data_IF_213287310185
#
_entry.id   IF_213287310185
#
_cell.length_a   1.000
_cell.length_b   1.000
_cell.length_c   1.000
_cell.angle_alpha   90.00
_cell.angle_beta   90.00
_cell.angle_gamma   90.00
#
_symmetry.space_group_name_H-M   'P 1'
#
loop_
_entity.id
_entity.type
_entity.pdbx_description
1 polymer ?
#
# COMPACT_ATOMS: atom_id res chain seq x y z
N UNK A 1 -29.76 35.70 -14.40
CA UNK A 1 -29.16 35.63 -12.98
C UNK A 1 -29.57 34.90 -12.04
N UNK A 2 -30.96 35.41 -11.74
CA UNK A 2 -31.62 34.34 -10.23
C UNK A 2 -32.08 32.69 -10.93
N UNK A 3 -32.26 32.41 -12.80
CA UNK A 3 -32.47 31.25 -13.22
C UNK A 3 -31.33 30.43 -13.02
N UNK A 4 -29.73 30.99 -13.44
CA UNK A 4 -28.45 30.45 -13.43
C UNK A 4 -28.44 29.94 -11.86
N UNK A 5 -28.31 30.80 -10.87
CA UNK A 5 -28.58 30.34 -9.20
C UNK A 5 -29.61 29.16 -9.00
N UNK A 6 -30.00 29.04 -9.62
CA UNK A 6 -31.10 27.90 -8.96
C UNK A 6 -30.87 26.78 -9.75
N UNK A 7 -30.08 26.96 -11.25
CA UNK A 7 -29.72 26.05 -12.20
C UNK A 7 -28.24 25.30 -10.99
N UNK A 8 -27.61 25.82 -10.65
CA UNK A 8 -26.62 25.99 -9.96
C UNK A 8 -26.49 25.15 -8.53
N UNK A 9 -27.66 25.96 -8.02
CA UNK A 9 -28.01 24.95 -6.92
C UNK A 9 -28.62 23.89 -6.87
N UNK A 10 -29.41 23.83 -7.94
CA UNK A 10 -29.87 22.36 -7.70
C UNK A 10 -29.21 21.05 -8.77
N UNK A 11 -27.90 21.43 -9.60
CA UNK A 11 -26.66 21.18 -10.03
C UNK A 11 -26.04 20.65 -8.77
N UNK A 12 -25.92 21.74 -7.95
CA UNK A 12 -25.13 21.14 -6.88
C UNK A 12 -25.54 20.12 -5.69
N UNK A 13 -27.16 20.47 -5.49
CA UNK A 13 -27.70 19.37 -4.59
C UNK A 13 -28.27 18.21 -5.32
N UNK A 14 -28.10 17.89 -6.99
CA UNK A 14 -27.72 16.98 -7.50
C UNK A 14 -26.26 15.97 -7.30
N UNK A 15 -25.87 17.03 -7.53
CA UNK A 15 -24.52 16.37 -7.05
C UNK A 15 -23.96 15.81 -5.60
N UNK A 16 -25.44 16.31 -4.28
CA UNK A 16 -25.41 16.12 -3.17
C UNK A 16 -26.16 15.01 -3.31
N UNK A 17 -26.53 14.14 -4.30
CA UNK A 17 -26.86 12.63 -4.22
C UNK A 17 -26.24 11.30 -4.92
N UNK A 18 -24.99 11.86 -5.56
CA UNK A 18 -24.20 10.95 -6.17
C UNK A 18 -23.34 10.85 -5.16
N UNK A 19 -22.64 9.50 -5.47
CA UNK A 19 -21.24 9.29 -5.15
C UNK A 19 -20.46 10.31 -5.94
N UNK A 20 -18.97 10.48 -4.67
CA UNK A 20 -17.72 11.30 -6.05
C UNK A 20 -16.43 11.34 -5.42
N UNK A 21 -15.74 11.77 -6.70
CA UNK A 21 -14.46 11.35 -6.36
C UNK A 21 -14.21 12.94 -5.95
N UNK A 22 -13.23 13.09 -5.03
CA UNK A 22 -12.19 14.27 -4.80
C UNK A 22 -10.92 14.15 -5.17
N UNK A 23 -10.55 15.20 -6.56
CA UNK A 23 -8.80 14.65 -6.05
C UNK A 23 -7.84 15.42 -6.14
N UNK A 24 -6.98 15.69 -5.42
CA UNK A 24 -5.81 16.43 -5.16
C UNK A 24 -4.56 16.35 -6.03
N UNK A 25 -3.59 16.85 -5.66
CA UNK A 25 -2.30 17.19 -6.13
C UNK A 25 -1.76 17.64 -4.66
N UNK A 26 -0.73 16.89 -4.16
CA UNK A 26 0.54 17.38 -3.22
C UNK A 26 1.79 18.12 -3.84
N UNK A 27 1.69 19.30 -3.97
CA UNK A 27 3.11 19.74 -4.06
C UNK A 27 4.03 20.22 -3.26
N UNK A 28 5.20 19.15 -3.51
CA UNK A 28 6.36 19.68 -2.35
C UNK A 28 7.29 20.43 -2.98
N UNK A 29 8.09 21.83 -2.17
CA UNK A 29 9.02 22.43 -2.77
C UNK A 29 10.34 22.19 -1.39
N UNK A 30 11.16 21.97 -1.91
CA UNK A 30 12.46 22.57 -1.20
C UNK A 30 13.01 24.10 -1.37
N UNK A 31 14.26 24.44 -0.13
CA UNK A 31 14.69 25.98 -0.55
C UNK A 31 15.39 26.03 -1.84
N UNK A 32 15.56 24.82 -2.41
CA UNK A 32 16.60 25.49 -4.10
C UNK A 32 15.38 25.28 -5.40
N UNK A 33 14.01 25.75 -4.72
CA UNK A 33 13.17 25.29 -5.85
C UNK A 33 12.62 24.49 -6.83
N UNK A 34 13.27 23.25 -5.96
CA UNK A 34 13.02 21.92 -6.70
C UNK A 34 11.99 21.36 -6.24
N UNK A 35 10.78 21.22 -6.94
CA UNK A 35 9.71 20.42 -6.90
C UNK A 35 9.41 18.58 -7.06
N UNK A 36 8.27 18.14 -6.38
CA UNK A 36 7.88 16.88 -6.10
C UNK A 36 6.44 16.51 -6.22
N UNK A 37 5.75 16.20 -7.44
CA UNK A 37 4.09 16.54 -7.50
C UNK A 37 3.62 14.99 -7.22
N UNK A 38 2.30 14.92 -6.07
CA UNK A 38 1.53 13.59 -6.22
C UNK A 38 0.19 14.03 -6.11
N UNK A 39 -0.09 13.77 -7.16
CA UNK A 39 -1.86 13.32 -7.65
C UNK A 39 -2.36 12.01 -6.75
N UNK A 40 -3.21 12.40 -5.94
CA UNK A 40 -4.39 11.19 -5.43
C UNK A 40 -5.69 11.62 -5.25
N UNK A 41 -6.61 10.73 -5.26
CA UNK A 41 -7.92 10.96 -5.02
C UNK A 41 -8.80 10.37 -4.27
N UNK A 42 -9.53 10.81 -3.72
CA UNK A 42 -10.83 10.37 -2.20
C UNK A 42 -12.35 10.02 -2.75
N UNK A 43 -12.74 9.06 -3.45
CA UNK A 43 -13.68 8.51 -3.25
C UNK A 43 -14.98 8.74 -1.74
N UNK A 44 -15.82 9.59 -2.28
CA UNK A 44 -16.34 9.94 -1.58
C UNK A 44 -18.49 9.38 -1.59
N UNK A 45 -18.36 8.23 -0.73
CA UNK A 45 -20.14 7.85 -0.55
C UNK A 45 -20.84 8.53 0.01
N UNK A 46 -22.10 8.84 -0.66
CA UNK A 46 -23.12 9.96 -0.62
C UNK A 46 -24.42 8.73 0.11
N UNK A 47 -24.29 8.22 1.23
CA UNK A 47 -25.19 7.20 1.47
C UNK A 47 -25.92 7.57 2.74
N UNK A 48 -26.70 7.36 3.72
CA UNK A 48 -27.22 7.69 4.55
C UNK A 48 -26.41 6.51 5.77
N UNK A 49 -25.65 5.94 5.40
CA UNK A 49 -24.73 4.81 6.26
C UNK A 49 -23.51 5.38 6.48
N UNK A 50 -22.68 5.87 8.18
CA UNK A 50 -21.80 5.98 8.44
C UNK A 50 -19.99 5.44 7.59
N UNK A 51 -19.29 5.61 7.17
CA UNK A 51 -18.08 4.64 7.17
C UNK A 51 -17.58 4.95 8.74
N UNK A 52 -16.99 3.82 9.18
CA UNK A 52 -16.02 3.44 10.13
C UNK A 52 -14.44 2.64 9.77
N UNK A 53 -13.74 3.26 10.14
CA UNK A 53 -12.75 2.66 9.43
C UNK A 53 -11.15 2.35 10.54
N UNK A 54 -10.75 1.00 10.71
CA UNK A 54 -10.21 0.52 11.70
C UNK A 54 -9.10 -0.20 10.78
N UNK A 55 -7.21 -0.36 11.74
CA UNK A 55 -6.67 -0.79 11.09
C UNK A 55 -6.66 -2.10 11.90
N UNK A 56 -6.65 -3.70 11.76
CA UNK A 56 -6.42 -5.01 12.84
C UNK A 56 -4.88 -5.37 12.34
N UNK A 57 -4.35 -5.38 13.44
CA UNK A 57 -3.14 -6.49 13.36
C UNK A 57 -3.85 -8.08 13.35
N UNK A 58 -3.15 -8.54 12.28
CA UNK A 58 -3.47 -10.26 11.89
C UNK A 58 -2.07 -10.42 12.49
N UNK A 59 -0.91 -9.92 12.42
CA UNK A 59 0.28 -10.56 12.69
C UNK A 59 0.48 -11.49 13.82
N UNK A 60 -0.42 -11.44 15.20
CA UNK A 60 -0.56 -11.89 16.33
C UNK A 60 -0.39 -13.35 16.09
N UNK A 61 0.58 -14.04 16.94
CA UNK A 61 0.21 -15.38 16.87
C UNK A 61 0.22 -16.01 18.20
N UNK A 62 -0.50 -15.24 19.00
CA UNK A 62 -1.14 -15.56 20.38
C UNK A 62 -2.53 -16.31 20.33
N UNK A 63 -2.85 -17.48 20.78
CA UNK A 63 -3.82 -18.43 20.44
C UNK A 63 -3.06 -19.46 20.30
N UNK A 64 -3.42 -20.91 20.25
CA UNK A 64 -3.30 -22.07 19.67
C UNK A 64 -4.13 -22.42 18.02
N UNK A 65 -5.11 -21.71 18.27
CA UNK A 65 -6.48 -22.07 17.16
C UNK A 65 -5.74 -21.73 15.39
N UNK A 66 -6.68 -22.29 14.82
CA UNK A 66 -5.90 -22.12 13.37
C UNK A 66 -6.89 -20.89 12.99
N UNK A 67 -8.16 -20.37 13.07
CA UNK A 67 -8.75 -18.96 13.19
C UNK A 67 -8.58 -18.37 14.37
N UNK A 68 -7.93 -17.45 14.10
CA UNK A 68 -7.88 -16.36 15.33
C UNK A 68 -9.07 -15.14 14.93
N UNK A 69 -9.15 -14.59 15.99
CA UNK A 69 -10.45 -13.22 15.96
C UNK A 69 -9.73 -11.56 16.18
N UNK A 70 -9.93 -10.87 15.73
CA UNK A 70 -10.23 -9.37 15.87
C UNK A 70 -11.32 -8.74 16.04
N UNK A 71 -11.06 -8.46 17.13
CA UNK A 71 -12.97 -7.19 17.57
C UNK A 71 -12.64 -5.66 17.37
N UNK A 72 -13.54 -5.62 16.56
CA UNK A 72 -12.81 -3.98 16.54
C UNK A 72 -13.40 -3.28 17.64
N UNK A 73 -12.91 -1.83 17.94
CA UNK A 73 -13.18 -1.25 18.78
C UNK A 73 -14.06 -0.41 19.14
N UNK A 74 -15.23 -0.35 17.73
CA UNK A 74 -16.25 -0.13 17.90
C UNK A 74 -17.65 -0.81 18.23
N UNK A 75 -18.69 -0.33 18.66
CA UNK A 75 -20.28 -1.78 18.17
C UNK A 75 -20.73 -0.40 17.21
N UNK A 76 -21.75 -1.48 16.48
CA UNK A 76 -22.33 -1.02 15.53
C UNK A 76 -23.86 -1.15 15.17
N UNK A 77 -24.63 -0.31 14.85
CA UNK A 77 -26.25 -0.43 14.68
C UNK A 77 -26.38 -1.35 13.40
N UNK A 78 -26.87 -2.27 13.38
CA UNK A 78 -27.50 -2.86 12.37
C UNK A 78 -28.99 -3.02 12.34
N UNK A 79 -29.74 -3.35 11.10
CA UNK A 79 -31.26 -3.59 10.73
C UNK A 79 -30.84 -4.81 9.48
N UNK A 80 -32.12 -5.50 9.94
CA UNK A 80 -32.14 -6.75 8.90
C UNK A 80 -32.94 -6.44 7.73
N UNK A 81 -33.51 -4.96 7.37
CA UNK A 81 -33.85 -5.26 6.18
C UNK A 81 -33.00 -4.09 5.27
N UNK A 82 -32.12 -3.51 6.24
CA UNK A 82 -30.99 -3.17 5.18
C UNK A 82 -29.60 -3.74 4.88
N UNK A 83 -30.23 -3.98 3.17
CA UNK A 83 -28.90 -4.65 2.39
C UNK A 83 -27.76 -3.95 1.85
N UNK A 84 -27.63 -2.78 2.64
CA UNK A 84 -26.10 -1.63 2.33
C UNK A 84 -25.49 -1.63 3.35
N UNK A 85 -25.56 -2.68 4.36
CA UNK A 85 -24.52 -2.59 5.50
C UNK A 85 -23.26 -3.56 5.23
N UNK A 86 -22.20 -3.35 5.35
CA UNK A 86 -20.93 -4.13 4.82
C UNK A 86 -19.41 -3.93 5.97
N UNK A 87 -19.15 -5.29 5.64
CA UNK A 87 -17.51 -4.96 6.12
C UNK A 87 -16.55 -4.96 4.81
N UNK A 88 -15.85 -4.06 4.65
CA UNK A 88 -14.94 -4.11 3.81
C UNK A 88 -13.61 -4.29 4.04
N UNK A 89 -13.07 -5.38 3.30
CA UNK A 89 -11.31 -5.18 3.66
C UNK A 89 -10.67 -5.32 3.00
N UNK A 90 -9.26 -4.46 2.72
CA UNK A 90 -8.30 -4.30 1.84
C UNK A 90 -6.78 -4.61 1.54
N UNK A 91 -6.30 -4.87 0.99
CA UNK A 91 -5.01 -4.98 1.48
C UNK A 91 -3.85 -3.94 1.05
N UNK A 92 -4.68 -2.97 0.54
CA UNK A 92 -3.80 -1.88 0.02
C UNK A 92 -2.86 -1.32 1.33
N UNK A 93 -1.97 -1.06 1.67
CA UNK A 93 -0.64 -0.36 2.48
C UNK A 93 -0.29 -1.50 3.00
N UNK A 94 -0.83 -2.90 2.59
CA UNK A 94 -0.48 -3.77 4.56
C UNK A 94 0.86 -4.12 4.42
N UNK A 95 1.48 -4.96 5.09
CA UNK A 95 2.64 -5.32 5.44
C UNK A 95 2.82 -7.20 5.83
N UNK A 96 2.84 -7.57 4.56
CA UNK A 96 2.09 -9.72 5.18
C UNK A 96 1.15 -9.95 4.71
N UNK A 97 0.87 -11.06 4.34
CA UNK A 97 -0.79 -11.81 4.12
C UNK A 97 -1.89 -11.08 4.82
N UNK A 98 -2.79 -10.98 3.70
CA UNK A 98 -3.69 -10.54 4.47
C UNK A 98 -4.87 -11.87 4.34
N UNK A 99 -5.42 -11.97 5.08
CA UNK A 99 -6.53 -13.52 5.29
C UNK A 99 -7.74 -13.17 6.03
N UNK A 100 -8.88 -13.45 5.15
CA UNK A 100 -9.64 -13.60 5.80
C UNK A 100 -10.89 -14.70 5.57
N UNK A 101 -11.18 -14.87 6.71
CA UNK A 101 -12.16 -16.28 7.00
C UNK A 101 -13.75 -15.95 6.77
N UNK A 102 -13.54 -14.32 7.58
CA UNK A 102 -15.43 -14.02 7.64
C UNK A 102 -15.37 -12.88 8.49
N UNK A 103 -16.64 -12.63 9.10
CA UNK A 103 -17.01 -11.74 10.08
C UNK A 103 -18.00 -12.07 11.28
N UNK A 104 -17.72 -12.38 12.68
CA UNK A 104 -18.45 -12.69 13.43
C UNK A 104 -19.39 -11.47 14.37
N UNK A 105 -20.27 -11.85 14.51
CA UNK A 105 -21.82 -10.58 14.90
C UNK A 105 -21.74 -11.16 15.97
N UNK A 106 -21.41 -10.22 17.33
CA UNK A 106 -22.45 -10.97 18.67
C UNK A 106 -23.10 -9.44 19.08
N UNK A 107 -24.50 -9.44 18.83
CA UNK A 107 -25.38 -8.84 19.06
C UNK A 107 -24.72 -8.34 20.92
N UNK A 108 -24.98 -7.05 21.43
CA UNK A 108 -25.23 -6.31 22.45
C UNK A 108 -26.26 -6.85 23.32
N UNK A 109 -25.68 -8.10 24.55
CA UNK A 109 -26.99 -8.11 25.46
C UNK A 109 -26.91 -9.45 25.35
N UNK A 110 -26.80 -10.41 24.20
CA UNK A 110 -27.15 -11.74 23.91
C UNK A 110 -25.94 -13.19 24.48
N UNK A 111 -26.37 -13.69 24.89
CA UNK A 111 -25.34 -14.85 25.56
C UNK A 111 -24.42 -15.13 24.33
N UNK A 112 -23.02 -15.20 25.12
CA UNK A 112 -21.27 -15.64 24.67
C UNK A 112 -21.51 -16.24 23.21
N UNK A 113 -22.03 -17.20 23.09
CA UNK A 113 -22.35 -17.82 22.01
C UNK A 113 -23.48 -18.14 21.09
N UNK A 114 -24.52 -17.14 21.33
CA UNK A 114 -24.68 -16.94 20.51
C UNK A 114 -24.31 -15.51 19.35
N UNK A 115 -23.62 -16.09 18.03
CA UNK A 115 -22.42 -15.55 17.67
C UNK A 115 -23.44 -16.01 15.79
N UNK A 116 -23.76 -14.77 15.01
CA UNK A 116 -23.73 -15.03 13.85
C UNK A 116 -22.42 -14.59 12.52
N UNK A 117 -21.97 -15.53 12.62
CA UNK A 117 -20.63 -15.79 11.77
C UNK A 117 -21.34 -15.89 9.50
N UNK A 118 -20.63 -14.81 9.19
CA UNK A 118 -20.53 -14.53 7.92
C UNK A 118 -19.54 -14.95 6.77
N UNK A 119 -19.32 -16.06 6.37
CA UNK A 119 -18.33 -16.38 5.49
C UNK A 119 -17.77 -16.10 4.68
N UNK A 120 -16.68 -15.94 4.10
CA UNK A 120 -16.34 -15.87 2.23
C UNK A 120 -17.09 -16.71 1.23
N UNK A 121 -17.26 -17.89 1.69
CA UNK A 121 -18.16 -18.35 1.28
C UNK A 121 -20.17 -18.45 1.07
N UNK A 122 -19.83 -17.38 1.66
CA UNK A 122 -21.45 -16.72 1.97
C UNK A 122 -21.75 -16.40 0.76
N UNK A 123 -23.65 -16.21 0.38
CA UNK A 123 -23.94 -15.72 -0.72
C UNK A 123 -24.06 -13.78 -0.49
N UNK A 124 -23.52 -13.38 -1.74
CA UNK A 124 -23.29 -11.75 -1.71
C UNK A 124 -22.13 -11.27 -0.83
N UNK A 125 -20.88 -11.87 -0.51
CA UNK A 125 -19.61 -11.70 -0.79
C UNK A 125 -18.70 -11.39 -1.83
N UNK A 126 -18.35 -10.33 -2.25
CA UNK A 126 -17.51 -9.89 -3.46
C UNK A 126 -15.99 -9.51 -3.17
N UNK A 127 -15.71 -10.14 -4.18
CA UNK A 127 -14.05 -10.50 -4.33
C UNK A 127 -13.60 -9.62 -5.31
N UNK A 128 -12.89 -8.31 -5.48
CA UNK A 128 -12.08 -7.40 -6.04
C UNK A 128 -10.89 -7.27 -6.51
N UNK A 129 -9.92 -7.44 -7.07
CA UNK A 129 -8.72 -8.07 -7.31
C UNK A 129 -8.57 -9.30 -7.21
N UNK A 130 -7.10 -9.26 -6.41
CA UNK A 130 -6.57 -10.78 -6.62
C UNK A 130 -6.34 -11.43 -5.17
N UNK A 131 -7.41 -11.91 -5.15
CA UNK A 131 -8.16 -12.88 -3.85
C UNK A 131 -7.72 -14.20 -4.44
N UNK A 132 -7.37 -15.26 -3.24
CA UNK A 132 -7.46 -16.75 -3.29
C UNK A 132 -8.29 -17.31 -2.48
N UNK A 133 -8.99 -18.39 -2.88
CA UNK A 133 -9.43 -18.85 -2.01
C UNK A 133 -8.39 -20.00 -1.51
N UNK A 134 -8.44 -20.57 -0.33
CA UNK A 134 -7.75 -21.45 0.19
C UNK A 134 -8.31 -22.15 1.03
N UNK A 135 -8.67 -23.39 0.67
CA UNK A 135 -8.76 -24.43 2.09
C UNK A 135 -7.79 -25.29 2.48
N UNK A 136 -7.67 -25.42 3.82
CA UNK A 136 -6.66 -25.76 4.56
C UNK A 136 -7.61 -26.19 5.84
N UNK A 137 -7.10 -27.82 6.14
CA UNK A 137 -8.06 -28.47 7.46
C UNK A 137 -9.63 -28.37 7.64
N UNK A 138 -10.30 -28.30 6.44
CA UNK A 138 -11.63 -28.02 6.14
C UNK A 138 -12.20 -26.31 6.80
N UNK A 139 -11.62 -25.78 6.62
CA UNK A 139 -11.61 -24.70 6.56
C UNK A 139 -11.31 -23.68 5.70
N UNK A 140 -12.32 -22.88 4.93
CA UNK A 140 -11.87 -21.83 3.72
C UNK A 140 -11.56 -20.43 4.35
N UNK A 141 -10.65 -19.88 3.56
CA UNK A 141 -9.86 -18.74 3.86
C UNK A 141 -9.74 -17.59 2.27
N UNK A 142 -9.90 -16.79 2.02
CA UNK A 142 -9.49 -15.59 1.06
C UNK A 142 -8.07 -14.77 1.70
N UNK A 143 -7.19 -15.25 0.84
CA UNK A 143 -5.82 -14.49 1.09
C UNK A 143 -5.71 -14.03 -0.34
N UNK A 144 -4.51 -12.86 -0.04
CA UNK A 144 -3.93 -12.17 -0.65
C UNK A 144 -2.68 -12.79 -1.47
N UNK A 145 -2.46 -14.05 -0.41
CA UNK A 145 -0.62 -14.60 -0.62
C UNK A 145 0.54 -13.56 -0.46
N UNK A 146 0.65 -12.39 0.00
CA UNK A 146 1.28 -11.12 0.36
C UNK A 146 1.61 -10.64 -1.39
N UNK A 147 0.89 -11.14 -2.06
CA UNK A 147 0.76 -10.80 -4.11
C UNK A 147 -0.29 -9.18 -3.90
N UNK A 148 0.17 -8.48 -4.99
CA UNK A 148 -0.55 -7.37 -5.63
C UNK A 148 -1.44 -6.66 -4.52
N UNK A 149 -0.09 -6.10 -3.62
CA UNK A 149 -0.29 -5.20 -2.22
C UNK A 149 -1.31 -4.03 -2.80
N UNK A 150 -2.17 -3.49 -3.03
CA UNK A 150 -3.16 -2.39 -2.91
C UNK A 150 -3.47 -1.92 -4.11
N UNK A 151 -4.63 -3.36 -4.44
CA UNK A 151 -5.46 -3.33 -5.37
C UNK A 151 -6.72 -4.33 -5.09
N UNK A 152 -6.57 -4.96 -4.09
CA UNK A 152 -7.62 -6.03 -3.87
C UNK A 152 -8.59 -5.61 -2.51
N UNK A 153 -9.71 -5.77 -2.96
CA UNK A 153 -11.02 -5.62 -1.78
C UNK A 153 -12.12 -7.01 -1.71
N UNK A 154 -12.47 -6.95 -0.30
CA UNK A 154 -12.89 -8.01 -0.39
C UNK A 154 -14.08 -7.63 0.43
N UNK A 155 -15.43 -7.67 0.25
CA UNK A 155 -16.77 -6.72 0.64
C UNK A 155 -17.74 -7.97 1.17
N UNK A 156 -17.95 -8.23 2.27
CA UNK A 156 -18.83 -8.98 3.16
C UNK A 156 -19.89 -8.35 3.31
N UNK A 157 -21.36 -8.77 2.74
CA UNK A 157 -22.30 -8.25 3.48
C UNK A 157 -23.07 -8.31 4.93
N UNK A 158 -23.56 -7.77 5.38
CA UNK A 158 -24.52 -7.58 7.23
C UNK A 158 -25.42 -8.78 6.84
N UNK A 159 -25.67 -9.64 7.59
CA UNK A 159 -26.62 -10.55 7.73
C UNK A 159 -26.96 -10.36 9.29
N UNK A 160 -28.42 -9.66 9.52
CA UNK A 160 -28.55 -10.10 11.07
C UNK A 160 -30.17 -10.46 10.75
N UNK A 161 -30.51 -11.30 12.08
CA UNK A 161 -31.88 -11.12 12.20
C UNK A 161 -32.35 -10.50 13.03
N UNK A 162 -32.34 -9.57 13.73
CA UNK A 162 -32.77 -8.66 14.35
C UNK A 162 -32.10 -7.17 14.43
N UNK A 163 -32.72 -6.15 14.36
CA UNK A 163 -32.44 -4.68 14.64
C UNK A 163 -31.26 -4.94 16.06
N UNK A 164 -30.39 -4.61 16.00
CA UNK A 164 -29.41 -3.89 17.43
C UNK A 164 -27.80 -3.58 17.02
N UNK A 165 -27.12 -3.28 18.64
CA UNK A 165 -26.39 -3.18 18.54
C UNK A 165 -25.35 -4.40 18.33
N UNK A 166 -24.13 -4.33 17.68
CA UNK A 166 -23.24 -5.17 17.22
C UNK A 166 -21.82 -5.30 17.54
N UNK A 167 -21.12 -6.13 17.96
CA UNK A 167 -19.83 -6.62 18.54
C UNK A 167 -19.53 -6.96 16.71
N UNK A 168 -18.55 -6.70 16.40
CA UNK A 168 -18.37 -7.12 14.67
C UNK A 168 -16.48 -7.66 14.78
N UNK A 169 -15.92 -8.39 14.84
CA UNK A 169 -14.82 -9.53 14.59
C UNK A 169 -14.58 -10.03 13.28
N UNK A 170 -13.43 -9.39 12.88
CA UNK A 170 -12.73 -9.61 11.78
C UNK A 170 -11.93 -11.42 12.15
N UNK A 171 -12.45 -12.53 11.45
CA UNK A 171 -12.04 -13.78 11.22
C UNK A 171 -10.70 -13.91 10.51
N UNK A 172 -9.42 -14.51 10.82
CA UNK A 172 -8.59 -14.71 9.88
C UNK A 172 -7.55 -15.71 10.11
N UNK A 173 -7.25 -16.78 9.35
CA UNK A 173 -6.50 -17.52 9.80
C UNK A 173 -4.74 -17.17 10.31
N UNK A 174 -4.40 -17.55 10.94
CA UNK A 174 -3.29 -17.49 12.05
C UNK A 174 -1.90 -17.50 10.71
N UNK A 175 -0.99 -16.42 11.11
CA UNK A 175 0.07 -16.70 9.83
C UNK A 175 1.22 -17.52 10.59
N UNK A 176 2.38 -17.73 10.24
CA UNK A 176 3.47 -17.96 10.65
C UNK A 176 3.13 -19.93 10.45
N UNK A 177 4.43 -20.89 10.68
CA UNK A 177 4.11 -22.18 11.26
C UNK A 177 4.72 -22.67 9.81
N UNK A 178 3.89 -23.97 9.63
CA UNK A 178 4.67 -24.80 8.49
C UNK A 178 3.32 -24.99 7.86
N UNK A 179 2.98 -25.16 6.20
CA UNK A 179 2.35 -25.90 6.07
C UNK A 179 2.31 -27.43 5.72
N UNK A 180 1.08 -27.97 5.61
CA UNK A 180 1.21 -29.74 5.30
C UNK A 180 2.23 -29.99 4.23
N UNK A 181 2.94 -31.04 4.46
CA UNK A 181 4.09 -31.58 3.53
C UNK A 181 3.52 -31.74 1.90
N UNK A 182 4.03 -31.15 1.41
CA UNK A 182 3.47 -31.82 0.26
C UNK A 182 4.01 -32.89 -0.41
N UNK A 183 3.47 -33.34 -1.18
CA UNK A 183 3.82 -35.22 -1.95
C UNK A 183 4.99 -35.46 -2.06
N UNK A 184 5.93 -34.00 -2.23
CA UNK A 184 7.41 -34.21 -2.62
C UNK A 184 8.27 -33.39 -1.12
N UNK A 185 7.78 -33.44 -0.16
CA UNK A 185 8.66 -33.67 1.23
C UNK A 185 8.78 -32.24 1.21
N UNK A 186 8.87 -31.10 0.18
CA UNK A 186 8.86 -29.91 0.56
C UNK A 186 8.21 -29.19 1.36
N UNK A 187 8.24 -28.53 2.69
CA UNK A 187 7.48 -28.25 3.32
C UNK A 187 7.55 -26.39 2.89
N UNK A 188 6.89 -25.89 2.98
CA UNK A 188 6.62 -24.38 2.71
C UNK A 188 6.41 -23.48 3.83
N UNK A 189 6.78 -22.60 4.32
CA UNK A 189 6.48 -21.91 5.80
C UNK A 189 5.13 -21.10 5.18
N UNK A 190 3.85 -20.96 6.16
CA UNK A 190 2.73 -19.80 5.81
C UNK A 190 3.06 -18.71 6.00
N UNK A 191 3.12 -17.73 5.33
CA UNK A 191 3.44 -16.42 4.59
C UNK A 191 2.79 -15.43 6.09
N UNK A 192 4.00 -14.93 6.88
CA UNK A 192 3.18 -13.82 7.81
C UNK A 192 2.64 -13.05 7.49
N UNK A 193 1.11 -12.85 8.44
CA UNK A 193 0.00 -12.29 7.88
C UNK A 193 0.54 -10.34 8.21
N UNK A 194 -0.55 -9.68 7.66
CA UNK A 194 -0.03 -8.19 7.66
C UNK A 194 -1.14 -7.81 9.08
N UNK A 195 -0.05 -6.85 10.02
CA UNK A 195 -0.46 -6.23 11.22
C UNK A 195 -1.23 -4.93 10.89
N UNK A 196 -1.54 -4.29 9.50
CA UNK A 196 -2.01 -3.40 9.69
C UNK A 196 -3.30 -2.94 8.59
N UNK A 197 -4.05 -4.42 8.32
CA UNK A 197 -5.12 -4.34 7.52
C UNK A 197 -6.38 -3.50 8.20
N UNK A 198 -6.63 -2.87 6.66
CA UNK A 198 -7.97 -1.77 7.28
C UNK A 198 -9.11 -2.69 6.85
N UNK A 199 -9.70 -2.32 7.93
CA UNK A 199 -11.43 -2.84 7.65
C UNK A 199 -12.25 -1.55 8.16
N UNK A 200 -12.98 -1.28 6.71
CA UNK A 200 -14.42 -0.56 7.11
C UNK A 200 -15.50 -1.41 7.45
N UNK A 201 -16.17 -0.78 8.43
CA UNK A 201 -18.02 -1.49 8.40
C UNK A 201 -18.59 0.28 7.98
N UNK A 202 -19.39 0.16 6.98
CA UNK A 202 -20.86 0.60 6.49
C UNK A 202 -21.62 0.23 7.78
N UNK A 203 -22.49 1.02 8.63
CA UNK A 203 -23.36 0.85 9.25
C UNK A 203 -24.20 2.38 9.42
N UNK A 204 -24.95 2.09 10.55
CA UNK A 204 -26.12 3.55 10.61
C UNK A 204 -25.46 3.95 11.43
N UNK A 205 -24.58 3.99 11.93
CA UNK A 205 -23.55 4.44 13.02
C UNK A 205 -22.66 6.01 13.13
N UNK A 206 -22.59 7.58 12.93
CA UNK A 206 -21.90 7.90 12.51
C UNK A 206 -20.30 7.60 11.70
N UNK A 207 -19.58 8.23 10.72
CA UNK A 207 -18.67 8.31 10.02
C UNK A 207 -17.39 8.37 11.00
N UNK A 208 -16.18 7.75 11.06
CA UNK A 208 -15.10 7.85 11.80
C UNK A 208 -14.06 7.27 10.93
N UNK A 209 -13.45 8.33 10.25
CA UNK A 209 -12.29 7.64 9.36
C UNK A 209 -10.78 7.27 10.19
N UNK A 210 -10.07 6.69 9.78
CA UNK A 210 -8.53 6.07 10.26
C UNK A 210 -8.11 7.09 10.39
N UNK A 211 -7.08 7.64 11.61
CA UNK A 211 -5.86 8.33 12.05
C UNK A 211 -4.72 8.11 10.90
N UNK A 212 -3.78 9.26 10.17
CA UNK A 212 -2.88 9.27 9.40
C UNK A 212 -1.46 8.49 10.89
N UNK A 213 -0.84 7.75 10.11
CA UNK A 213 0.16 6.85 11.18
C UNK A 213 1.20 7.81 10.61
N UNK A 214 2.64 7.82 12.03
CA UNK A 214 3.80 8.49 12.05
C UNK A 214 4.19 7.20 10.97
N UNK A 215 5.24 7.75 10.23
CA UNK A 215 5.85 6.87 9.11
C UNK A 215 7.25 7.36 9.93
N UNK A 216 8.26 6.48 9.75
CA UNK A 216 9.42 6.81 10.07
C UNK A 216 10.33 7.59 9.18
N UNK A 217 11.39 8.41 9.52
CA UNK A 217 12.11 8.84 8.81
C UNK A 217 13.12 8.14 8.65
N UNK A 218 14.19 7.97 7.31
CA UNK A 218 15.02 6.83 7.22
C UNK A 218 16.39 7.94 7.51
N UNK A 219 17.32 6.99 7.94
CA UNK A 219 18.57 7.86 8.22
C UNK A 219 18.80 9.09 7.66
N UNK A 220 19.91 10.16 8.09
CA UNK A 220 20.18 11.10 7.21
C UNK A 220 20.89 10.48 6.15
N UNK A 221 20.75 11.22 4.84
CA UNK A 221 21.33 10.76 3.70
C UNK A 221 20.57 9.55 3.10
N UNK A 222 19.83 8.87 3.71
CA UNK A 222 19.16 7.89 2.47
C UNK A 222 17.92 8.09 2.49
N UNK A 223 17.41 7.68 1.21
CA UNK A 223 16.25 7.37 1.17
C UNK A 223 15.26 6.05 0.51
N UNK A 224 14.17 5.64 1.60
CA UNK A 224 13.95 4.05 1.44
C UNK A 224 12.52 3.96 0.76
N UNK A 225 12.65 3.05 -0.49
CA UNK A 225 11.30 2.70 -1.24
C UNK A 225 11.57 1.10 -1.34
N UNK A 226 9.36 1.05 -0.89
CA UNK A 226 9.84 -0.27 -1.43
C UNK A 226 9.13 -0.91 -3.05
N UNK A 227 9.09 -1.64 -3.95
CA UNK A 227 9.12 -1.92 -4.79
C UNK A 227 7.73 -3.21 -4.86
N UNK A 228 6.94 -3.47 -5.84
CA UNK A 228 6.51 -4.59 -5.94
C UNK A 228 6.99 -5.03 -7.50
N UNK A 229 7.90 -6.39 -6.88
CA UNK A 229 8.02 -7.05 -8.18
C UNK A 229 7.46 -8.12 -8.68
N UNK A 230 6.01 -7.94 -8.20
CA UNK A 230 4.74 -8.90 -8.37
C UNK A 230 4.64 -8.19 -10.24
N UNK A 231 4.77 -7.01 -10.57
CA UNK A 231 4.04 -5.74 -11.20
C UNK A 231 5.42 -6.35 -12.87
N UNK A 232 4.76 -6.65 -13.94
CA UNK A 232 4.79 -7.27 -14.98
C UNK A 232 5.51 -6.21 -15.91
N UNK A 233 4.29 -5.09 -15.90
CA UNK A 233 4.27 -4.16 -17.01
C UNK A 233 4.88 -3.01 -17.39
N UNK A 234 5.74 -3.33 -16.30
CA UNK A 234 7.17 -1.96 -16.55
C UNK A 234 8.45 -2.42 -16.45
N UNK A 235 8.84 -1.52 -17.46
CA UNK A 235 10.47 -1.63 -17.95
C UNK A 235 11.27 -1.09 -16.72
N UNK A 236 10.67 0.33 -16.13
CA UNK A 236 11.14 0.74 -15.15
C UNK A 236 10.50 1.04 -14.10
N UNK A 237 11.21 0.82 -12.79
CA UNK A 237 10.10 1.83 -11.77
C UNK A 237 11.20 2.73 -11.57
N UNK A 238 10.13 3.58 -11.67
CA UNK A 238 10.70 5.25 -11.26
C UNK A 238 10.31 5.33 -10.04
N UNK A 239 11.40 6.08 -9.13
CA UNK A 239 11.50 6.49 -7.99
C UNK A 239 10.87 7.34 -7.53
N UNK A 240 10.17 8.46 -8.56
CA UNK A 240 9.66 9.91 -8.64
C UNK A 240 10.58 10.74 -8.02
N UNK A 241 12.05 10.50 -7.35
CA UNK A 241 12.65 11.53 -6.88
C UNK A 241 14.05 10.94 -7.64
N UNK A 242 14.79 12.47 -7.72
CA UNK A 242 16.00 12.77 -8.16
C UNK A 242 16.98 12.71 -7.53
N UNK A 243 18.24 12.48 -7.12
CA UNK A 243 19.45 12.40 -6.58
C UNK A 243 20.62 12.74 -7.40
N UNK A 244 21.63 13.34 -6.38
CA UNK A 244 22.96 13.58 -6.75
C UNK A 244 24.17 12.89 -5.82
N UNK A 245 25.01 12.38 -6.84
CA UNK A 245 25.76 11.31 -6.25
C UNK A 245 26.79 11.41 -6.76
N UNK A 246 28.01 12.01 -5.26
CA UNK A 246 29.18 12.67 -5.29
C UNK A 246 30.58 11.40 -5.48
N UNK A 247 30.30 10.26 -4.88
CA UNK A 247 31.46 9.79 -4.81
C UNK A 247 30.96 8.07 -4.63
N UNK A 248 32.13 7.13 -4.60
CA UNK A 248 32.00 5.85 -4.67
C UNK A 248 30.95 4.94 -3.28
N UNK A 249 30.74 6.37 -2.29
CA UNK A 249 30.07 5.98 -1.12
C UNK A 249 28.40 6.10 -1.32
N UNK A 250 28.35 6.60 -2.68
CA UNK A 250 26.54 6.85 -2.75
C UNK A 250 26.14 5.85 -3.71
N UNK A 251 25.02 5.18 -3.82
CA UNK A 251 24.90 4.04 -4.52
C UNK A 251 22.84 4.26 -4.23
N UNK A 252 22.58 3.02 -5.42
CA UNK A 252 21.16 2.18 -4.96
C UNK A 252 21.56 0.97 -4.88
N UNK A 253 20.90 0.33 -3.55
CA UNK A 253 20.65 -0.60 -2.90
C UNK A 253 19.50 -1.72 -3.08
N UNK A 254 19.57 -2.74 -3.74
CA UNK A 254 18.50 -4.05 -3.73
C UNK A 254 18.86 -4.71 -2.38
N UNK A 255 18.12 -5.16 -1.40
CA UNK A 255 17.71 -5.84 -0.33
C UNK A 255 16.95 -6.76 -0.02
N UNK A 256 16.99 -7.83 -0.07
CA UNK A 256 15.69 -8.94 0.98
C UNK A 256 15.63 -9.22 2.03
N UNK A 257 16.28 -7.68 3.25
CA UNK A 257 15.77 -7.66 4.41
C UNK A 257 14.19 -7.32 4.76
N UNK A 258 13.34 -8.28 5.45
CA UNK A 258 12.36 -8.20 5.90
C UNK A 258 11.45 -8.61 4.70
N UNK A 259 11.91 -9.33 3.71
CA UNK A 259 11.30 -9.80 2.76
C UNK A 259 10.47 -11.30 2.86
N UNK A 260 9.54 -11.57 2.46
CA UNK A 260 9.47 -12.97 2.44
C UNK A 260 9.03 -14.05 1.64
N UNK A 261 8.74 -12.99 0.33
CA UNK A 261 8.89 -13.33 -0.81
C UNK A 261 10.38 -14.02 -1.66
N UNK A 262 10.60 -14.62 -2.94
CA UNK A 262 12.08 -14.15 -3.58
C UNK A 262 12.34 -12.60 -3.89
N UNK A 263 13.58 -12.20 -3.94
CA UNK A 263 13.16 -11.18 -4.81
C UNK A 263 14.42 -11.05 -5.51
N UNK A 264 14.28 -10.44 -6.77
CA UNK A 264 15.39 -10.06 -8.00
C UNK A 264 16.14 -8.98 -8.01
N UNK A 265 16.76 -8.98 -8.95
CA UNK A 265 17.92 -7.30 -9.00
C UNK A 265 18.09 -7.89 -10.70
N UNK A 266 18.32 -6.80 -11.36
CA UNK A 266 18.84 -6.73 -12.56
C UNK A 266 19.45 -5.30 -13.23
N UNK A 267 19.00 -4.44 -12.95
CA UNK A 267 19.60 -3.29 -12.89
C UNK A 267 18.78 -1.90 -12.74
N UNK A 268 19.96 -0.71 -12.47
CA UNK A 268 19.70 0.32 -12.11
C UNK A 268 20.15 1.74 -13.35
N UNK A 269 19.03 2.27 -13.37
CA UNK A 269 19.47 3.68 -14.78
C UNK A 269 19.38 4.88 -13.70
N UNK A 270 20.21 5.64 -14.28
CA UNK A 270 20.38 7.00 -13.96
C UNK A 270 19.88 7.91 -15.04
N UNK A 271 19.04 9.08 -14.94
CA UNK A 271 18.94 9.72 -16.32
C UNK A 271 19.05 11.49 -15.64
N UNK A 272 19.41 12.02 -16.47
CA UNK A 272 19.53 13.40 -16.54
C UNK A 272 18.51 14.01 -15.38
N UNK A 273 18.01 14.81 -14.42
CA UNK A 273 16.84 15.26 -13.76
C UNK A 273 16.38 16.37 -14.80
N UNK A 274 17.14 17.08 -15.02
CA UNK A 274 16.93 18.53 -16.07
C UNK A 274 16.40 18.22 -17.60
N UNK A 275 16.52 16.76 -17.97
CA UNK A 275 16.26 16.70 -18.78
C UNK A 275 17.08 16.74 -20.09
N UNK A 276 18.69 17.28 -19.54
CA UNK A 276 19.97 17.22 -20.84
C UNK A 276 20.14 15.10 -20.98
N UNK A 277 20.28 15.36 -22.11
CA UNK A 277 20.95 14.00 -22.25
C UNK A 277 21.98 13.26 -21.58
N UNK A 278 21.57 12.21 -21.61
CA UNK A 278 22.46 11.49 -20.88
C UNK A 278 22.00 9.90 -19.80
N UNK A 279 22.51 9.25 -20.20
CA UNK A 279 21.90 7.98 -19.65
C UNK A 279 23.10 6.82 -19.31
N UNK A 280 23.23 6.68 -17.71
CA UNK A 280 24.18 5.42 -17.17
C UNK A 280 23.10 4.18 -16.93
N UNK A 281 23.45 3.18 -17.38
CA UNK A 281 22.87 1.83 -16.76
C UNK A 281 23.88 1.01 -16.43
N UNK A 282 24.01 0.69 -14.96
CA UNK A 282 24.49 -0.42 -14.33
C UNK A 282 23.59 -1.50 -14.22
N UNK A 283 24.31 -2.82 -14.70
CA UNK A 283 23.39 -3.63 -14.61
C UNK A 283 24.38 -4.93 -13.41
N UNK A 284 23.45 -5.87 -13.66
CA UNK A 284 24.46 -7.35 -12.36
C UNK A 284 25.49 -7.20 -12.25
N UNK A 285 26.48 -7.46 -13.31
CA UNK A 285 27.72 -7.48 -13.49
C UNK A 285 28.78 -6.72 -13.34
N UNK A 286 28.15 -5.46 -13.18
CA UNK A 286 28.70 -4.43 -12.77
C UNK A 286 28.28 -4.34 -10.63
N UNK A 287 27.48 -4.53 -10.80
CA UNK A 287 27.19 -3.55 -9.28
C UNK A 287 27.79 -4.92 -7.80
N UNK A 288 27.89 -4.14 -6.76
CA UNK A 288 28.82 -4.68 -5.62
C UNK A 288 27.68 -5.75 -5.01
N UNK A 289 28.64 -6.86 -4.52
CA UNK A 289 27.76 -7.96 -3.13
C UNK A 289 26.95 -8.78 -4.52
N UNK A 290 26.94 -8.90 -5.95
CA UNK A 290 26.06 -9.76 -6.14
C UNK A 290 26.62 -11.05 -6.48
N UNK A 291 28.07 -11.36 -5.99
CA UNK A 291 28.62 -12.74 -5.61
C UNK A 291 27.79 -13.64 -4.95
N UNK A 292 27.63 -12.86 -3.79
CA UNK A 292 26.20 -13.41 -3.16
C UNK A 292 24.62 -13.75 -3.70
N UNK A 293 24.64 -13.26 -4.39
CA UNK A 293 23.26 -13.64 -5.13
C UNK A 293 23.41 -14.89 -6.06
N UNK A 294 22.55 -15.55 -6.74
CA UNK A 294 22.52 -16.59 -7.52
C UNK A 294 21.71 -16.34 -8.71
N UNK A 295 22.16 -16.57 -9.90
CA UNK A 295 21.56 -16.57 -11.44
C UNK A 295 20.28 -17.10 -11.24
N UNK A 296 18.99 -15.80 -11.52
CA UNK A 296 18.21 -16.31 -11.78
C UNK A 296 17.83 -17.74 -12.49
N UNK A 297 17.52 -19.01 -12.28
CA UNK A 297 17.13 -20.02 -13.50
C UNK A 297 16.54 -19.47 -14.83
N UNK A 298 17.47 -19.91 -15.93
CA UNK A 298 16.85 -19.21 -17.41
C UNK A 298 15.66 -19.04 -17.58
N UNK A 299 14.50 -18.32 -17.16
CA UNK A 299 13.25 -18.84 -17.91
C UNK A 299 13.18 -19.37 -19.39
N UNK A 300 12.51 -19.88 -19.60
CA UNK A 300 12.55 -20.29 -21.37
C UNK A 300 12.01 -19.25 -22.11
N UNK A 301 11.67 -17.95 -21.82
CA UNK A 301 11.42 -16.85 -22.14
C UNK A 301 12.37 -15.72 -21.17
N UNK A 302 13.27 -14.95 -21.95
CA UNK A 302 13.72 -13.95 -21.56
C UNK A 302 12.35 -12.65 -21.22
N UNK A 303 12.29 -12.23 -20.04
CA UNK A 303 11.49 -11.60 -19.60
C UNK A 303 11.80 -10.01 -20.38
N UNK A 304 10.79 -9.67 -20.74
CA UNK A 304 10.61 -8.26 -21.96
C UNK A 304 11.24 -7.12 -21.08
N UNK A 305 11.28 -6.73 -20.19
CA UNK A 305 12.02 -5.88 -19.07
C UNK A 305 13.55 -5.92 -18.76
N UNK A 306 13.83 -7.37 -18.78
CA UNK A 306 15.50 -7.84 -18.20
C UNK A 306 16.33 -6.90 -19.59
N UNK A 307 16.97 -6.40 -18.53
CA UNK A 307 18.43 -5.71 -19.51
C UNK A 307 19.25 -6.01 -19.21
N UNK A 308 19.77 -6.65 -18.30
CA UNK A 308 21.39 -7.24 -17.94
C UNK A 308 21.47 -8.57 -18.85
N UNK A 309 22.63 -9.19 -19.03
CA UNK A 309 23.02 -10.32 -19.47
C UNK A 309 22.24 -11.36 -19.13
N UNK A 310 21.77 -11.40 -17.39
CA UNK A 310 21.20 -12.47 -16.51
C UNK A 310 20.31 -11.36 -15.18
N UNK A 311 19.53 -11.99 -15.02
CA UNK A 311 18.95 -11.69 -13.46
C UNK A 311 19.66 -12.23 -12.05
N UNK A 312 19.54 -12.11 -11.12
CA UNK A 312 20.01 -12.48 -9.78
C UNK A 312 19.13 -12.47 -9.04
N UNK A 313 18.74 -12.99 -8.04
CA UNK A 313 18.16 -13.73 -7.32
C UNK A 313 18.42 -14.29 -5.44
N UNK A 314 17.64 -13.82 -5.16
CA UNK A 314 18.46 -14.27 -3.22
C UNK A 314 17.71 -15.80 -3.14
N UNK A 315 17.25 -16.32 -3.93
CA UNK A 315 16.55 -17.61 -4.43
C UNK A 315 15.61 -18.01 -3.10
N UNK A 316 15.03 -16.97 -2.65
CA UNK A 316 13.79 -17.22 -1.63
C UNK A 316 14.18 -17.46 -0.35
N UNK A 317 15.56 -17.68 -0.06
CA UNK A 317 15.84 -18.18 0.99
C UNK A 317 16.46 -17.12 2.16
N UNK A 318 15.30 -16.72 3.14
CA UNK A 318 15.56 -15.78 4.10
C UNK A 318 16.52 -15.49 5.19
N UNK A 319 17.54 -16.87 5.35
CA UNK A 319 18.12 -16.64 6.36
C UNK A 319 19.49 -15.96 6.32
N UNK A 320 19.62 -15.39 5.13
CA UNK A 320 20.74 -14.27 5.31
C UNK A 320 20.07 -13.13 4.82
N UNK A 321 20.68 -11.67 5.16
CA UNK A 321 20.41 -10.68 4.09
C UNK A 321 21.54 -10.20 3.49
N UNK A 322 21.25 -10.11 1.99
CA UNK A 322 21.53 -10.06 0.70
C UNK A 322 21.06 -8.65 0.53
N UNK A 323 21.99 -7.68 0.00
CA UNK A 323 22.05 -6.24 -0.67
C UNK A 323 22.97 -6.76 -1.88
N UNK A 324 22.63 -5.74 -2.94
CA UNK A 324 23.24 -5.73 -4.58
C UNK A 324 23.25 -3.95 -4.74
N UNK A 325 24.48 -3.44 -4.95
CA UNK A 325 25.19 -1.95 -4.72
C UNK A 325 24.77 -1.56 -6.41
N UNK A 326 24.56 -0.62 -6.74
CA UNK A 326 24.70 0.14 -7.98
C UNK A 326 25.28 1.30 -7.69
N UNK A 327 26.78 1.56 -8.11
CA UNK A 327 27.47 2.65 -7.55
C UNK A 327 27.58 3.67 -8.86
N UNK A 328 27.06 4.70 -9.61
CA UNK A 328 27.15 5.56 -10.15
C UNK A 328 28.43 6.47 -10.52
N UNK A 329 28.75 6.70 -9.31
CA UNK A 329 30.46 7.52 -9.28
C UNK A 329 31.19 6.80 -9.68
N UNK A 330 31.40 5.29 -10.45
CA UNK A 330 32.52 4.27 -10.58
C UNK A 330 32.43 4.53 -12.09
N UNK A 331 31.01 5.03 -12.54
CA UNK A 331 31.31 4.75 -14.20
C UNK A 331 31.95 5.70 -14.39
N UNK A 332 32.80 5.77 -15.30
CA UNK A 332 33.49 6.36 -16.33
C UNK A 332 33.04 7.65 -16.33
N UNK A 333 33.28 8.95 -16.89
CA UNK A 333 32.64 10.12 -17.21
C UNK A 333 31.02 10.58 -16.19
N UNK A 334 31.50 9.95 -15.27
CA UNK A 334 29.77 9.96 -13.93
C UNK A 334 29.85 11.38 -13.67
N UNK A 335 28.75 12.62 -14.05
CA UNK A 335 28.69 13.47 -13.46
C UNK A 335 28.04 13.55 -12.10
N UNK A 336 29.23 14.05 -11.25
CA UNK A 336 28.72 14.62 -9.87
C UNK A 336 27.92 15.45 -8.59
N UNK A 337 28.07 16.74 -10.07
CA UNK A 337 27.47 17.53 -9.92
C UNK A 337 25.86 17.70 -9.76
N UNK A 338 25.25 16.96 -10.73
CA UNK A 338 23.85 16.48 -11.48
C UNK A 338 22.79 15.78 -10.62
N UNK A 339 21.96 15.97 -10.79
CA UNK A 339 20.59 15.19 -9.73
C UNK A 339 20.15 14.24 -11.00
N UNK A 340 20.07 13.32 -10.66
CA UNK A 340 19.78 11.96 -11.58
C UNK A 340 18.57 11.21 -11.05
N UNK A 341 17.24 11.30 -12.39
CA UNK A 341 16.47 10.33 -11.77
C UNK A 341 16.67 8.86 -12.03
N UNK A 342 16.48 7.90 -11.26
CA UNK A 342 16.54 6.57 -10.64
C UNK A 342 15.19 5.58 -11.46
N UNK A 343 15.20 4.61 -11.91
CA UNK A 343 15.03 3.34 -12.27
C UNK A 343 15.51 2.35 -12.10
N UNK A 344 14.13 1.49 -11.93
CA UNK A 344 14.66 0.41 -11.31
C UNK A 344 14.47 -0.97 -11.73
N UNK A 345 14.86 -2.02 -12.26
CA UNK A 345 14.75 -3.32 -13.37
C UNK A 345 14.62 -3.87 -12.59
N UNK A 346 13.44 -4.89 -12.83
CA UNK A 346 13.93 -6.74 -12.61
C UNK A 346 12.39 -7.50 -13.59
N UNK A 347 12.81 -8.44 -13.21
CA UNK A 347 11.82 -9.40 -14.07
C UNK A 347 10.59 -9.89 -12.87
N UNK A 348 9.49 -8.46 -13.28
CA UNK A 348 8.10 -8.16 -12.82
C UNK A 348 7.50 -9.83 -13.07
N UNK A 349 7.04 -10.87 -11.77
CA UNK A 349 6.50 -11.66 -11.53
C UNK A 349 5.18 -11.85 -10.53
N UNK A 350 3.95 -12.70 -10.75
CA UNK A 350 3.41 -13.05 -9.32
C UNK A 350 4.63 -14.29 -8.71
N UNK A 351 3.96 -13.80 -7.30
CA UNK A 351 4.86 -14.84 -6.15
C UNK A 351 6.37 -14.44 -6.53
N UNK A 352 6.82 -13.10 -6.60
CA UNK A 352 7.47 -12.00 -5.77
C UNK A 352 7.07 -11.20 -4.98
N UNK A 353 8.73 -10.77 -4.55
CA UNK A 353 8.28 -9.66 -3.29
C UNK A 353 7.32 -8.70 -3.73
N UNK A 354 6.20 -8.06 -3.62
CA UNK A 354 5.55 -7.01 -3.39
C UNK A 354 5.97 -5.99 -2.99
N UNK A 355 7.18 -5.83 -1.30
CA UNK A 355 7.71 -5.11 -0.60
C UNK A 355 9.34 -5.19 -0.64
N UNK A 356 9.79 -5.38 -1.58
CA UNK A 356 11.03 -4.84 -1.85
C UNK A 356 11.83 -3.70 -1.50
N UNK A 357 12.48 -3.71 -0.34
CA UNK A 357 13.05 -2.52 0.01
C UNK A 357 14.19 -1.95 -1.11
N UNK A 358 14.36 -1.00 -1.38
CA UNK A 358 15.47 -0.11 -2.05
C UNK A 358 15.92 1.29 -1.15
N UNK A 359 17.01 1.11 -1.09
CA UNK A 359 17.54 2.02 0.05
C UNK A 359 18.66 2.98 -1.32
N UNK A 360 18.54 4.06 -1.06
CA UNK A 360 18.81 5.21 -2.57
C UNK A 360 20.15 5.90 -1.61
N UNK A 361 21.15 5.70 -1.03
CA UNK A 361 22.46 6.98 -0.28
C UNK A 361 22.96 7.81 -1.39
N UNK A 362 22.72 8.90 -0.96
CA UNK A 362 23.12 9.96 -1.66
C UNK A 362 23.60 11.44 -1.05
N UNK A 363 24.40 12.03 -1.59
CA UNK A 363 24.65 13.58 -1.26
C UNK A 363 23.57 14.18 -0.81
N UNK A 364 22.43 14.66 -1.90
CA UNK A 364 21.14 15.20 -1.99
C UNK A 364 20.35 14.76 -2.74
N UNK A 365 18.56 14.80 -2.09
CA UNK A 365 17.89 14.48 -3.11
C UNK A 365 16.75 16.14 -3.56
N UNK A 366 16.35 15.69 -4.71
CA UNK A 366 14.73 16.62 -4.95
C UNK A 366 13.60 16.09 -3.08
N UNK A 367 12.55 16.68 -3.29
CA UNK A 367 11.20 16.31 -2.41
C UNK A 367 11.32 14.86 -2.57
N UNK A 368 10.97 14.42 -1.64
CA UNK A 368 10.31 12.92 -1.69
C UNK A 368 9.26 12.72 -0.56
N UNK A 369 8.16 12.61 -1.41
CA UNK A 369 6.91 12.79 -0.63
C UNK A 369 6.51 11.40 -0.14
N UNK A 370 5.85 11.85 0.85
CA UNK A 370 5.10 10.62 1.65
C UNK A 370 3.86 11.18 1.95
N UNK A 371 2.69 11.15 1.30
CA UNK A 371 1.21 11.21 1.88
C UNK A 371 0.55 10.79 2.49
N UNK A 372 -0.59 10.75 3.37
CA UNK A 372 -1.50 10.14 3.80
C UNK A 372 -2.83 10.44 4.06
N UNK A 373 -3.41 9.60 3.62
CA UNK A 373 -5.30 10.50 2.83
C UNK A 373 -5.44 9.32 3.01
N UNK A 374 -6.97 9.45 3.96
CA UNK A 374 -7.79 7.94 3.46
C UNK A 374 -8.44 7.23 2.42
N UNK A 375 -8.62 6.64 2.11
CA UNK A 375 -8.90 5.44 0.75
C UNK A 375 -10.81 5.80 0.65
N UNK A 376 -11.20 6.49 1.45
CA UNK A 376 -12.43 6.72 1.42
C UNK A 376 -12.97 7.45 2.35
N UNK A 377 -13.65 7.99 2.14
CA UNK A 377 -14.41 8.96 3.20
C UNK A 377 -16.01 9.03 3.16
N UNK A 378 -17.06 9.35 3.75
CA UNK A 378 -18.21 9.67 3.41
C UNK A 378 -18.75 10.96 3.59
N UNK A 379 -19.59 11.32 2.85
CA UNK A 379 -19.93 12.76 2.94
C UNK A 379 -20.22 13.33 4.56
N UNK A 380 -19.55 14.83 4.54
CA UNK A 380 -20.13 15.38 5.81
C UNK A 380 -18.79 14.37 7.06
N UNK A 381 -17.44 13.82 6.52
CA UNK A 381 -16.77 13.18 7.10
C UNK A 381 -15.54 14.37 7.09
N UNK A 382 -14.93 14.74 8.53
CA UNK A 382 -13.73 15.33 8.60
C UNK A 382 -12.39 14.63 7.75
N UNK A 383 -12.11 15.05 6.93
CA UNK A 383 -10.86 14.07 5.73
C UNK A 383 -9.69 14.76 6.53
N UNK A 384 -8.61 14.11 7.24
CA UNK A 384 -7.21 14.81 7.46
C UNK A 384 -6.14 14.43 6.07
N UNK A 385 -5.61 15.41 5.36
CA UNK A 385 -4.41 15.56 4.83
C UNK A 385 -3.08 15.39 5.36
N UNK A 386 -2.38 14.51 5.16
CA UNK A 386 -1.10 14.55 6.21
C UNK A 386 0.09 14.16 5.21
N UNK A 387 1.12 15.23 4.93
CA UNK A 387 2.10 15.45 3.99
C UNK A 387 3.82 15.15 5.41
N UNK A 388 3.46 15.41 6.47
CA UNK A 388 4.39 15.09 8.03
C UNK A 388 5.89 14.63 7.43
N UNK A 389 5.66 13.70 7.15
CA UNK A 389 6.44 12.08 6.42
C UNK A 389 7.22 12.95 5.26
N UNK A 390 6.84 13.80 4.45
CA UNK A 390 7.47 14.39 3.69
C UNK A 390 9.27 14.94 4.23
N UNK A 391 10.17 14.75 2.97
CA UNK A 391 11.31 14.72 3.40
C UNK A 391 12.29 14.99 2.05
N UNK A 392 13.90 15.90 2.40
CA UNK A 392 14.17 14.89 1.04
C UNK A 392 15.71 14.57 2.52
N UNK A 393 16.61 13.83 1.77
CA UNK A 393 17.48 13.25 3.00
C UNK A 393 18.90 13.99 3.58
N UNK A 394 18.86 15.39 2.93
CA UNK A 394 19.28 16.69 3.58
C UNK A 394 18.64 16.67 4.78
N UNK A 395 17.70 16.85 4.99
CA UNK A 395 16.97 16.96 6.13
C UNK A 395 16.30 18.66 5.99
N UNK A 396 16.46 18.93 4.79
CA UNK A 396 16.12 20.73 4.92
C UNK A 396 14.53 20.74 5.03
N UNK A 397 13.83 21.85 5.90
CA UNK A 397 12.65 22.29 5.50
C UNK A 397 12.18 22.17 3.92
N UNK A 398 10.80 22.23 3.95
CA UNK A 398 10.33 21.71 2.49
C UNK A 398 8.75 22.78 2.69
N UNK A 399 8.24 23.28 1.47
CA UNK A 399 7.30 24.26 1.94
C UNK A 399 6.02 23.09 1.17
N UNK A 400 4.53 23.07 1.64
CA UNK A 400 3.93 21.64 1.12
C UNK A 400 3.14 22.91 0.42
N UNK A 401 2.09 22.25 -0.65
CA UNK A 401 0.78 22.64 -0.57
C UNK A 401 -0.35 21.73 -1.62
N UNK A 402 -1.52 22.08 -0.78
CA UNK A 402 -2.16 20.90 -1.14
C UNK A 402 -2.94 21.73 -2.14
N UNK A 403 -3.21 21.27 -3.54
CA UNK A 403 -4.20 22.02 -4.46
C UNK A 403 -5.34 21.08 -4.88
N UNK A 404 -6.41 21.21 -4.56
CA UNK A 404 -7.63 20.48 -5.34
C UNK A 404 -7.92 20.26 -6.99
N UNK A 405 -7.96 19.30 -7.64
CA UNK A 405 -7.56 19.28 -9.24
C UNK A 405 -8.92 19.03 -9.24
N UNK A 406 -10.15 18.37 -8.74
CA UNK A 406 -11.27 18.02 -9.18
C UNK A 406 -12.25 17.34 -8.19
N UNK A 407 -13.28 16.94 -8.95
CA UNK A 407 -14.64 17.05 -7.85
C UNK A 407 -15.36 18.39 -7.25
N UNK A 408 -16.23 17.69 -6.38
CA UNK A 408 -16.76 19.69 -5.72
C UNK A 408 -15.95 20.23 -4.63
N UNK A 409 -15.57 21.11 -4.94
CA UNK A 409 -15.02 22.15 -4.02
C UNK A 409 -15.41 21.95 -2.51
N UNK A 410 -14.02 21.49 -2.03
CA UNK A 410 -13.98 21.68 -0.27
C UNK A 410 -13.32 22.93 -0.34
N UNK A 411 -13.00 22.93 1.47
CA UNK A 411 -12.77 24.56 1.99
C UNK A 411 -11.35 23.46 2.62
N UNK A 412 -10.28 23.39 2.33
CA UNK A 412 -8.82 22.79 3.30
C UNK A 412 -9.29 24.30 4.47
N UNK A 413 -8.49 24.00 5.76
CA UNK A 413 -8.21 24.66 6.84
C UNK A 413 -7.19 25.53 6.53
N UNK A 414 -5.95 24.96 6.26
CA UNK A 414 -5.01 25.85 5.70
C UNK A 414 -4.09 24.79 4.53
N UNK A 415 -4.18 24.90 2.69
CA UNK A 415 -3.82 24.60 1.90
C UNK A 415 -2.24 24.21 2.05
N UNK A 416 -1.82 25.38 2.97
CA UNK A 416 0.30 25.66 2.77
C UNK A 416 0.64 24.23 4.12
N UNK A 417 -0.44 23.86 4.79
CA UNK A 417 0.36 23.36 6.28
C UNK A 417 0.50 21.96 5.95
N UNK A 418 1.56 21.32 6.67
CA UNK A 418 1.99 19.49 6.31
C UNK A 418 0.33 18.94 7.25
N UNK A 419 -0.53 19.63 7.38
CA UNK A 419 -1.75 18.77 8.07
C UNK A 419 -2.95 20.17 7.44
N UNK A 420 -3.56 19.35 6.65
CA UNK A 420 -5.23 19.94 6.45
C UNK A 420 -5.89 19.04 6.28
N UNK A 421 -6.78 19.65 6.77
CA UNK A 421 -8.25 19.32 7.40
C UNK A 421 -9.30 19.83 5.97
N UNK A 422 -10.54 19.04 6.20
CA UNK A 422 -11.62 19.40 5.17
C UNK A 422 -12.80 18.50 5.60
N UNK A 423 -14.46 19.23 5.50
CA UNK A 423 -15.60 18.64 5.65
C UNK A 423 -16.02 17.96 4.18
N UNK A 424 -15.67 16.52 4.35
CA UNK A 424 -15.63 15.83 2.58
C UNK A 424 -17.65 16.65 2.14
#
# INVERSE_FOLDING_TARGET
ALALFRDLASQAHALASEDYTLSFELVVEDEQGRRTSRAFSIPVTNDRRGLYQERVDQSSTEGSEPILRATLAATFHFDPTDSGQVVRVTNADTDGNVSVRGIALHRVGDEEDEETVITVQDKGVQLDGAWTFLDRDGVTTCEDNNDNKGESLLTLPIVVDRPGEYRVALLYRRGGGELPSERNGRRRPRPDNASNVLVEVVSHDPSRLERARDLPRPPAGEAHFLIDQTVDTIAWWDLQTSFRFESDEHYVEVSNRGTKLPVFADAVRFTRADGSPGEVIIDDPKAEGRERWKPSPKQRFRAYNQVGPGTLTDGGDKQEVLSIRYVPAKVEGWDRSAFHRVGISYPGKAGNETRVPIVVRAAASSPIVRLQAPRHAHIGAEVMLDATACYNIQGTPLKVTWVQVGGPKVTLSDPHAPRATFQA
#
